data_IF_872596732165
#
_entry.id   IF_872596732165
#
_cell.length_a   1.000
_cell.length_b   1.000
_cell.length_c   1.000
_cell.angle_alpha   90.00
_cell.angle_beta   90.00
_cell.angle_gamma   90.00
#
_symmetry.space_group_name_H-M   'P 1'
#
loop_
_entity.id
_entity.type
_entity.pdbx_description
1 polymer ?
#
# COMPACT_ATOMS: atom_id res chain seq x y z
N UNK A 1 0.73 10.31 6.40
CA UNK A 1 1.66 10.90 7.71
C UNK A 1 1.81 12.67 6.71
N UNK A 2 2.57 12.55 5.93
CA UNK A 2 3.14 13.71 5.26
C UNK A 2 1.69 14.71 4.59
N UNK A 3 1.25 14.07 3.98
CA UNK A 3 0.32 15.08 3.28
C UNK A 3 -1.32 15.31 4.56
N UNK A 4 -0.70 14.38 5.51
CA UNK A 4 -2.49 14.91 6.44
C UNK A 4 -1.84 16.31 7.15
N UNK A 5 -0.46 16.11 7.17
CA UNK A 5 0.42 17.11 7.98
C UNK A 5 0.49 18.65 7.19
N UNK A 6 0.73 18.27 5.72
CA UNK A 6 1.41 19.42 5.21
C UNK A 6 0.44 19.70 3.63
N UNK A 7 -0.66 18.88 3.43
CA UNK A 7 -1.51 19.09 2.34
C UNK A 7 -0.48 19.08 0.83
N UNK A 8 -1.05 18.88 0.11
CA UNK A 8 -0.93 18.69 -1.36
C UNK A 8 -0.53 20.20 -2.19
N UNK A 9 -0.66 21.22 -1.71
CA UNK A 9 -0.39 22.78 -2.33
C UNK A 9 1.09 22.70 -1.20
N UNK A 10 1.56 22.54 -0.23
CA UNK A 10 2.72 22.60 0.52
C UNK A 10 4.14 21.55 -0.38
N UNK A 11 3.22 20.38 -0.89
CA UNK A 11 4.11 19.59 -1.73
C UNK A 11 4.48 20.30 -2.99
N UNK A 12 3.12 20.80 -3.67
CA UNK A 12 3.08 21.32 -4.89
C UNK A 12 4.43 22.42 -5.13
N UNK A 13 4.61 23.71 -3.40
CA UNK A 13 5.26 24.72 -3.63
C UNK A 13 6.62 24.33 -3.56
N UNK A 14 7.01 23.02 -3.06
CA UNK A 14 8.29 22.32 -2.67
C UNK A 14 8.74 22.01 -4.00
N UNK A 15 8.03 21.44 -4.36
CA UNK A 15 8.38 21.32 -6.58
C UNK A 15 8.62 22.04 -6.93
N UNK A 16 7.41 23.47 -7.12
CA UNK A 16 7.94 24.41 -7.74
C UNK A 16 8.75 25.41 -7.17
N UNK A 17 9.22 25.60 -5.84
CA UNK A 17 10.73 26.11 -5.46
C UNK A 17 11.58 25.65 -5.93
N UNK A 18 12.03 24.52 -5.98
CA UNK A 18 12.99 23.87 -6.56
C UNK A 18 13.25 23.64 -8.32
N UNK A 19 12.00 23.99 -9.05
CA UNK A 19 11.92 23.90 -10.15
C UNK A 19 12.48 25.60 -10.90
N UNK A 20 12.26 26.34 -10.22
CA UNK A 20 12.26 27.59 -9.80
C UNK A 20 13.81 27.59 -9.88
N UNK A 21 14.53 27.19 -8.91
CA UNK A 21 15.84 27.34 -8.92
C UNK A 21 16.63 26.40 -9.49
N UNK A 22 15.87 25.75 -10.12
CA UNK A 22 16.94 24.92 -11.62
C UNK A 22 17.33 25.82 -12.77
N UNK A 23 18.87 25.85 -12.49
CA UNK A 23 19.75 26.54 -13.86
C UNK A 23 20.55 25.36 -14.40
N UNK A 24 20.46 25.48 -15.96
CA UNK A 24 20.85 24.31 -16.59
C UNK A 24 22.49 24.54 -16.88
N UNK A 25 22.73 26.09 -16.56
CA UNK A 25 23.90 25.94 -16.50
C UNK A 25 25.12 25.25 -15.68
N UNK A 26 24.36 25.10 -14.05
CA UNK A 26 24.90 24.73 -13.37
C UNK A 26 24.32 23.39 -12.36
N UNK A 27 23.32 23.10 -12.89
CA UNK A 27 22.93 22.18 -12.79
C UNK A 27 22.95 20.65 -13.77
N UNK A 28 24.15 19.87 -13.86
CA UNK A 28 23.93 18.77 -14.81
C UNK A 28 22.67 17.75 -15.04
N UNK A 29 21.99 17.63 -14.12
CA UNK A 29 20.81 16.68 -14.16
C UNK A 29 19.38 17.47 -14.60
N UNK A 30 19.68 18.94 -14.53
CA UNK A 30 18.54 20.00 -14.50
C UNK A 30 17.13 19.14 -15.92
N UNK A 31 17.80 18.72 -17.20
CA UNK A 31 16.86 18.17 -17.69
C UNK A 31 16.25 16.72 -17.49
N UNK A 32 16.80 16.00 -16.45
CA UNK A 32 16.02 15.03 -16.07
C UNK A 32 15.50 15.51 -15.12
N UNK A 33 15.60 16.28 -13.81
CA UNK A 33 14.57 16.58 -12.60
C UNK A 33 13.52 17.13 -13.32
N UNK A 34 13.14 18.46 -14.14
CA UNK A 34 12.42 19.22 -14.59
C UNK A 34 11.56 18.56 -14.80
N UNK A 35 10.93 17.47 -15.44
CA UNK A 35 9.94 16.70 -15.93
C UNK A 35 9.44 15.96 -14.81
N UNK A 36 10.41 15.59 -13.90
CA UNK A 36 9.67 15.21 -12.62
C UNK A 36 8.85 16.16 -11.96
N UNK A 37 9.86 17.44 -12.08
CA UNK A 37 9.15 18.09 -10.91
C UNK A 37 8.10 18.56 -11.30
N UNK A 38 8.36 19.51 -12.65
CA UNK A 38 6.47 19.72 -13.66
C UNK A 38 5.54 18.68 -13.29
N UNK A 39 5.84 17.16 -13.17
CA UNK A 39 4.80 16.20 -13.40
C UNK A 39 3.78 16.67 -11.73
N UNK A 40 5.14 16.36 -10.83
CA UNK A 40 4.50 17.02 -9.70
C UNK A 40 3.58 17.98 -9.18
N UNK A 41 4.30 18.92 -9.37
CA UNK A 41 3.34 20.40 -9.47
C UNK A 41 1.38 20.02 -10.24
N UNK A 42 1.71 19.18 -11.27
CA UNK A 42 0.17 18.95 -12.36
C UNK A 42 -0.51 17.99 -11.66
N UNK A 43 0.27 17.24 -11.02
CA UNK A 43 -0.69 16.10 -10.00
C UNK A 43 -1.48 16.84 -9.09
N UNK A 44 -0.54 17.41 -8.26
CA UNK A 44 -0.90 18.24 -6.81
C UNK A 44 -2.19 18.75 -7.08
N UNK A 45 -1.96 19.51 -8.35
CA UNK A 45 -3.17 20.75 -9.23
C UNK A 45 -4.49 19.58 -8.99
N UNK A 46 -3.81 18.53 -10.01
CA UNK A 46 -4.98 17.60 -10.56
C UNK A 46 -6.18 17.34 -9.00
N UNK A 47 -4.98 16.71 -8.18
CA UNK A 47 -5.92 16.66 -6.95
C UNK A 47 -6.27 17.29 -6.13
N UNK A 48 -6.08 18.63 -6.05
CA UNK A 48 -6.79 19.48 -5.31
C UNK A 48 -7.77 19.69 -6.30
N UNK A 49 -8.19 19.61 -7.31
CA UNK A 49 -9.13 20.10 -8.52
C UNK A 49 -9.95 19.37 -8.49
N UNK A 50 -9.82 17.51 -8.22
CA UNK A 50 -10.74 16.76 -8.31
C UNK A 50 -11.35 17.15 -6.69
N UNK A 51 -10.96 16.81 -5.89
CA UNK A 51 -11.81 17.57 -4.30
C UNK A 51 -12.72 18.36 -4.57
N UNK A 52 -12.18 19.59 -5.24
CA UNK A 52 -13.07 20.72 -5.17
C UNK A 52 -14.38 20.30 -6.11
N UNK A 53 -13.76 19.22 -6.78
CA UNK A 53 -15.41 18.55 -7.67
C UNK A 53 -16.58 18.21 -6.76
N UNK A 54 -16.03 17.39 -6.43
CA UNK A 54 -16.37 16.77 -5.19
C UNK A 54 -17.24 17.35 -3.92
N UNK A 55 -16.14 18.60 -3.70
CA UNK A 55 -17.00 19.60 -2.77
C UNK A 55 -18.63 20.22 -3.39
N UNK A 56 -18.34 20.37 -4.92
CA UNK A 56 -19.70 20.91 -5.45
C UNK A 56 -20.77 19.81 -5.56
N UNK A 57 -20.41 18.65 -6.16
CA UNK A 57 -21.18 17.73 -6.21
C UNK A 57 -22.07 17.81 -4.73
N UNK A 58 -21.33 17.60 -3.63
CA UNK A 58 -21.94 17.22 -2.80
C UNK A 58 -22.80 18.36 -1.99
N UNK A 59 -22.69 19.73 -2.05
CA UNK A 59 -23.78 20.97 -2.20
C UNK A 59 -24.76 20.65 -3.01
N UNK A 60 -24.45 20.34 -4.31
CA UNK A 60 -25.70 19.80 -5.05
C UNK A 60 -26.62 18.89 -4.55
N UNK A 61 -26.19 17.69 -4.12
CA UNK A 61 -26.21 17.00 -3.57
C UNK A 61 -27.32 17.00 -1.94
N UNK A 62 -26.39 18.00 -1.13
CA UNK A 62 -26.98 18.42 -0.56
C UNK A 62 -28.40 19.41 -0.33
N UNK A 63 -28.52 20.28 -1.36
CA UNK A 63 -29.88 20.96 -1.71
C UNK A 63 -30.58 20.08 -2.26
N UNK A 64 -30.71 19.09 -2.32
CA UNK A 64 -31.83 18.21 -2.98
C UNK A 64 -32.23 17.25 -1.83
N UNK A 65 -31.72 16.63 -0.79
CA UNK A 65 -31.66 16.02 0.37
C UNK A 65 -32.82 16.87 1.26
N UNK A 66 -33.80 15.87 1.65
CA UNK A 66 -34.66 16.26 2.88
C UNK A 66 -34.63 16.01 3.80
N UNK A 67 -33.44 14.74 4.54
CA UNK A 67 -32.87 14.27 5.76
C UNK A 67 -32.16 15.66 6.23
N UNK A 68 -32.53 16.03 7.30
CA UNK A 68 -31.72 17.55 7.57
C UNK A 68 -30.42 17.08 8.33
N UNK A 69 -30.40 15.25 8.98
CA UNK A 69 -28.69 14.85 9.15
C UNK A 69 -27.90 14.60 8.09
N UNK A 70 -28.63 14.07 7.04
CA UNK A 70 -27.79 13.92 6.14
C UNK A 70 -27.06 14.91 4.99
N UNK A 71 -28.21 16.12 5.10
CA UNK A 71 -27.96 17.29 4.39
C UNK A 71 -26.86 17.55 5.44
N UNK A 72 -27.02 17.87 6.31
CA UNK A 72 -25.54 18.41 7.37
C UNK A 72 -24.57 18.08 7.04
N UNK A 73 -24.45 16.21 6.76
CA UNK A 73 -23.09 15.37 6.21
C UNK A 73 -22.48 15.82 5.01
N UNK A 74 -23.28 16.10 4.29
CA UNK A 74 -23.03 16.41 2.52
C UNK A 74 -22.25 17.59 2.75
N UNK A 75 -23.17 18.31 3.45
CA UNK A 75 -22.54 19.87 3.93
C UNK A 75 -21.03 19.75 4.18
N UNK A 76 -20.83 19.17 5.34
CA UNK A 76 -19.83 18.81 5.82
C UNK A 76 -18.65 18.26 4.95
N UNK A 77 -18.82 17.36 4.58
CA UNK A 77 -18.15 16.60 3.16
C UNK A 77 -17.40 17.58 2.11
N UNK A 78 -18.61 18.50 1.79
CA UNK A 78 -18.53 19.75 0.90
C UNK A 78 -17.17 20.78 1.42
N UNK A 79 -17.12 20.94 2.67
CA UNK A 79 -16.28 21.63 3.59
C UNK A 79 -15.26 21.08 3.35
N UNK A 80 -15.15 19.71 4.38
CA UNK A 80 -13.53 19.20 4.19
C UNK A 80 -13.11 19.35 2.30
N UNK A 81 -13.53 18.56 1.96
CA UNK A 81 -13.49 18.67 0.49
C UNK A 81 -12.97 19.64 -0.56
N UNK A 82 -13.27 20.95 -0.07
CA UNK A 82 -12.74 22.39 -0.15
C UNK A 82 -11.17 22.50 0.52
N UNK A 83 -11.12 22.05 1.66
CA UNK A 83 -9.79 22.15 2.03
C UNK A 83 -9.17 21.26 2.16
N UNK A 84 -8.53 19.90 2.32
CA UNK A 84 -8.58 18.48 1.85
C UNK A 84 -8.71 18.16 0.94
N UNK A 85 -7.29 17.11 -0.07
CA UNK A 85 -6.33 17.16 0.71
C UNK A 85 -5.29 18.12 0.55
N UNK A 86 -5.75 19.27 -0.26
CA UNK A 86 -5.23 20.34 -0.37
C UNK A 86 -4.18 21.00 0.34
N UNK A 87 -4.62 21.15 1.95
CA UNK A 87 -4.33 21.85 2.91
C UNK A 87 -4.11 20.86 3.95
N UNK A 88 -2.96 20.73 5.47
CA UNK A 88 -3.68 19.89 6.55
C UNK A 88 -4.78 19.82 6.81
N UNK A 89 -5.12 18.93 7.24
CA UNK A 89 -6.31 18.29 7.80
C UNK A 89 -6.07 18.89 9.64
N UNK A 90 -7.29 19.80 9.86
CA UNK A 90 -7.67 20.33 11.02
C UNK A 90 -8.04 19.39 11.98
N UNK A 91 -9.14 18.03 11.56
CA UNK A 91 -9.68 16.98 12.45
C UNK A 91 -9.77 15.81 11.98
N UNK A 92 -10.01 14.64 12.60
CA UNK A 92 -10.44 13.38 12.72
C UNK A 92 -11.05 13.35 11.02
N UNK A 93 -12.16 14.01 10.80
CA UNK A 93 -13.01 14.07 9.90
C UNK A 93 -11.99 13.98 8.73
N UNK A 94 -11.50 15.46 8.35
CA UNK A 94 -10.73 15.54 7.47
C UNK A 94 -9.41 14.94 7.40
N UNK A 95 -8.45 13.95 8.64
CA UNK A 95 -7.87 13.01 8.17
C UNK A 95 -8.14 11.75 7.60
N UNK A 96 -9.47 11.47 7.65
CA UNK A 96 -10.20 10.41 6.99
C UNK A 96 -10.23 10.62 5.58
N UNK A 97 -10.90 11.75 5.29
CA UNK A 97 -11.18 12.40 4.03
C UNK A 97 -10.04 12.29 3.01
N UNK A 98 -8.67 13.07 3.14
CA UNK A 98 -7.81 13.41 3.31
C UNK A 98 -6.86 12.21 2.56
N UNK A 99 -6.95 11.19 3.71
CA UNK A 99 -6.21 9.97 3.45
C UNK A 99 -7.35 9.01 2.09
N UNK A 100 -8.66 9.55 2.72
CA UNK A 100 -9.06 8.45 1.30
C UNK A 100 -8.62 9.08 -0.50
N UNK A 101 -8.72 10.15 -0.37
CA UNK A 101 -8.29 11.02 -1.58
C UNK A 101 -7.12 10.77 -1.90
N UNK A 102 -6.15 10.80 -1.33
CA UNK A 102 -4.59 10.55 -1.68
C UNK A 102 -4.59 9.62 -1.94
N UNK A 103 -5.24 8.31 -1.17
CA UNK A 103 -5.56 6.88 -1.28
C UNK A 103 -5.95 6.36 -3.05
N UNK A 104 -7.40 7.28 -3.17
CA UNK A 104 -7.72 6.88 -4.31
C UNK A 104 -7.09 7.36 -5.74
N UNK A 105 -6.35 8.48 -5.38
CA UNK A 105 -5.27 9.23 -6.62
C UNK A 105 -4.31 8.17 -6.90
N UNK A 106 -3.36 7.65 -6.20
CA UNK A 106 -2.43 6.54 -5.76
C UNK A 106 -3.03 5.49 -6.43
N UNK A 107 -3.92 4.86 -6.30
CA UNK A 107 -4.86 3.49 -7.30
C UNK A 107 -5.17 4.11 -8.51
N UNK A 108 -5.69 5.02 -8.78
CA UNK A 108 -5.73 5.90 -10.09
C UNK A 108 -4.33 5.41 -11.15
N UNK A 109 -3.38 6.29 -10.31
CA UNK A 109 -1.84 6.19 -11.31
C UNK A 109 -1.28 4.80 -11.50
N UNK A 110 -1.61 4.14 -10.21
CA UNK A 110 -0.99 3.02 -10.02
C UNK A 110 -1.63 2.20 -10.39
N UNK A 111 -2.01 1.48 -11.49
CA UNK A 111 -3.58 0.58 -11.88
C UNK A 111 -3.48 -0.87 -11.69
N UNK A 112 -2.38 -1.19 -11.70
CA UNK A 112 -2.69 -2.65 -11.41
C UNK A 112 -1.17 -3.72 -10.76
N UNK A 113 -1.91 -4.58 -9.44
CA UNK A 113 -0.90 -5.00 -9.03
C UNK A 113 -0.08 -4.55 -8.08
N UNK A 114 -0.14 -3.52 -7.73
CA UNK A 114 0.33 -2.18 -6.97
C UNK A 114 -0.74 -2.21 -5.57
N UNK A 115 0.05 -2.59 -4.18
CA UNK A 115 -0.53 -2.50 -3.22
C UNK A 115 -0.16 -1.31 -2.35
N UNK A 116 -1.18 -0.36 -2.53
CA UNK A 116 -0.76 0.79 -1.86
C UNK A 116 -1.11 0.93 -0.26
N UNK A 117 -0.83 0.54 0.37
CA UNK A 117 -0.73 0.09 1.84
C UNK A 117 -0.78 1.36 2.65
N UNK A 118 -1.67 1.72 3.88
CA UNK A 118 -1.63 2.54 4.66
C UNK A 118 -0.84 2.79 5.32
N UNK A 119 -0.25 1.73 5.89
CA UNK A 119 0.97 1.74 6.94
C UNK A 119 0.08 2.02 8.26
N UNK A 120 0.67 2.54 9.32
CA UNK A 120 0.51 2.35 10.59
C UNK A 120 -0.71 3.61 11.40
N UNK A 121 -1.80 4.08 10.77
CA UNK A 121 -3.16 4.54 10.76
C UNK A 121 -3.10 4.89 11.87
N UNK A 122 -3.26 3.87 12.84
CA UNK A 122 -3.64 4.20 14.04
C UNK A 122 -2.76 5.18 15.01
N UNK A 123 -1.23 5.11 14.32
CA UNK A 123 -0.74 6.01 15.00
C UNK A 123 -0.37 7.31 14.25
N UNK A 124 -0.66 7.71 13.28
CA UNK A 124 -0.65 8.84 12.41
C UNK A 124 -2.17 9.61 12.44
N UNK A 125 -3.25 9.12 12.72
CA UNK A 125 -4.84 9.29 12.62
C UNK A 125 -4.68 9.40 14.26
N UNK A 126 -4.20 9.00 15.13
CA UNK A 126 -4.37 9.14 16.50
C UNK A 126 -3.99 10.94 17.25
N UNK A 127 -3.40 11.32 16.82
CA UNK A 127 -3.29 12.85 17.22
C UNK A 127 -4.59 13.78 16.62
N UNK A 128 -5.25 13.18 15.81
CA UNK A 128 -6.38 14.22 15.28
C UNK A 128 -7.58 13.73 16.08
N UNK A 129 -7.87 12.20 16.12
CA UNK A 129 -8.55 11.60 16.80
C UNK A 129 -8.21 11.99 18.50
N UNK A 130 -7.56 11.88 19.06
CA UNK A 130 -7.41 12.39 20.68
C UNK A 130 -8.02 13.44 21.08
N UNK A 131 -7.54 14.64 19.75
CA UNK A 131 -7.79 15.68 20.16
C UNK A 131 -9.65 16.21 19.98
N UNK A 132 -10.25 15.80 18.97
CA UNK A 132 -11.38 15.77 18.61
C UNK A 132 -12.03 15.20 19.92
N UNK A 133 -11.49 14.17 20.61
CA UNK A 133 -11.96 13.17 21.80
C UNK A 133 -12.10 14.38 22.77
N UNK A 134 -11.08 15.21 23.20
CA UNK A 134 -10.70 15.81 24.42
C UNK A 134 -11.54 17.06 23.95
N UNK A 135 -11.46 17.72 22.88
CA UNK A 135 -12.58 18.94 22.61
C UNK A 135 -13.99 18.50 22.57
N UNK A 136 -14.19 17.30 22.97
CA UNK A 136 -15.92 17.25 22.51
C UNK A 136 -16.68 16.89 21.34
N UNK A 137 -15.62 17.10 20.25
CA UNK A 137 -16.33 17.11 18.99
C UNK A 137 -16.36 16.02 18.09
N UNK A 138 -16.13 14.68 18.61
CA UNK A 138 -16.34 13.30 17.39
C UNK A 138 -16.66 12.56 19.21
N UNK A 139 -17.25 11.50 19.16
CA UNK A 139 -17.44 10.30 19.82
C UNK A 139 -16.83 8.90 19.31
N UNK A 140 -16.95 8.10 19.67
CA UNK A 140 -15.71 6.46 19.19
C UNK A 140 -16.59 5.94 18.25
N UNK A 141 -17.89 6.46 19.01
CA UNK A 141 -19.16 5.31 17.71
C UNK A 141 -19.10 6.57 16.01
N UNK A 142 -18.89 7.75 16.00
CA UNK A 142 -18.64 8.53 15.10
C UNK A 142 -17.22 7.80 14.34
N UNK A 143 -16.43 8.25 15.20
CA UNK A 143 -14.90 7.80 14.74
C UNK A 143 -14.91 6.20 14.51
N UNK A 144 -15.70 5.47 14.67
CA UNK A 144 -15.98 4.11 14.13
C UNK A 144 -16.56 3.99 12.68
N UNK A 145 -17.48 4.75 12.80
CA UNK A 145 -18.48 5.04 11.59
C UNK A 145 -17.60 6.05 10.77
N UNK A 146 -16.82 6.52 10.65
CA UNK A 146 -15.62 7.06 9.62
C UNK A 146 -14.78 6.31 9.45
N UNK A 147 -14.26 5.48 10.34
CA UNK A 147 -13.38 4.26 9.55
C UNK A 147 -13.97 3.22 9.06
N UNK A 148 -15.56 2.83 9.49
CA UNK A 148 -16.40 2.05 8.40
C UNK A 148 -16.74 2.91 6.89
N UNK A 149 -16.74 4.16 6.84
CA UNK A 149 -16.97 4.05 5.51
C UNK A 149 -15.58 4.19 4.19
N UNK A 150 -13.96 4.54 5.17
CA UNK A 150 -13.25 3.91 4.76
C UNK A 150 -12.89 2.86 4.24
N UNK A 151 -13.68 1.96 4.95
CA UNK A 151 -13.24 0.14 4.41
C UNK A 151 -14.17 -0.07 3.41
N UNK A 152 -15.13 1.04 3.31
CA UNK A 152 -16.24 0.28 2.38
C UNK A 152 -15.76 1.14 0.78
N UNK A 153 -15.42 2.37 1.64
CA UNK A 153 -14.04 2.92 -0.02
C UNK A 153 -13.33 2.57 -0.24
N UNK A 154 -12.38 1.48 0.40
CA UNK A 154 -11.17 0.98 0.09
C UNK A 154 -11.71 -0.02 -0.18
N UNK A 155 -12.89 -0.92 -0.18
CA UNK A 155 -13.34 -2.61 -0.88
C UNK A 155 -14.24 -1.95 -2.26
N UNK A 156 -14.34 -0.98 -2.40
CA UNK A 156 -14.97 -0.58 -3.71
C UNK A 156 -14.07 -0.54 -5.04
N UNK A 157 -12.69 -0.35 -4.43
CA UNK A 157 -11.92 -0.49 -5.63
C UNK A 157 -11.57 -2.16 -6.38
N UNK A 158 -12.06 -2.02 -7.59
CA UNK A 158 -12.05 -2.82 -8.06
C UNK A 158 -11.29 -2.60 -9.66
N UNK A 159 -10.10 -3.40 -9.80
CA UNK A 159 -9.32 -3.96 -10.52
C UNK A 159 -9.56 -4.40 -12.16
N UNK A 160 -9.50 -4.04 -13.58
CA UNK A 160 -10.38 -4.63 -14.45
C UNK A 160 -8.46 -5.74 -15.14
N UNK A 161 -8.61 -6.80 -15.81
CA UNK A 161 -7.40 -7.03 -15.60
C UNK A 161 -8.00 -7.25 -17.70
N UNK A 162 -6.53 -7.20 -18.15
CA UNK A 162 -7.19 -7.03 -19.66
C UNK A 162 -6.59 -8.90 -20.02
N UNK A 163 -5.27 -9.66 -18.97
CA UNK A 163 -4.82 -10.65 -19.81
C UNK A 163 -5.63 -11.89 -18.83
N UNK A 164 -6.19 -12.82 -19.17
CA UNK A 164 -6.81 -14.26 -18.73
C UNK A 164 -5.74 -14.23 -17.81
N UNK A 165 -4.49 -14.25 -17.61
CA UNK A 165 -3.58 -14.79 -16.49
C UNK A 165 -3.46 -13.85 -15.13
N UNK A 166 -3.94 -12.33 -15.89
CA UNK A 166 -3.83 -11.63 -14.63
C UNK A 166 -5.43 -11.74 -14.05
N UNK A 167 -6.52 -11.73 -14.98
CA UNK A 167 -7.91 -11.76 -14.29
C UNK A 167 -7.86 -13.33 -13.29
N UNK A 168 -7.46 -14.45 -13.90
CA UNK A 168 -7.37 -15.31 -13.18
C UNK A 168 -6.36 -15.74 -11.62
N UNK A 169 -5.79 -14.40 -11.61
CA UNK A 169 -4.66 -14.22 -10.36
C UNK A 169 -5.73 -13.11 -9.49
N UNK A 170 -5.98 -11.74 -9.71
CA UNK A 170 -6.55 -10.76 -9.28
C UNK A 170 -8.21 -10.42 -9.39
N UNK A 171 -8.63 -11.10 -10.13
CA UNK A 171 -9.88 -10.48 -10.77
C UNK A 171 -11.37 -10.54 -9.47
N UNK A 172 -11.62 -9.15 -9.84
CA UNK A 172 -12.47 -9.15 -8.10
C UNK A 172 -11.82 -8.75 -6.65
N UNK A 173 -10.47 -8.76 -6.60
CA UNK A 173 -10.31 -8.68 -5.11
C UNK A 173 -9.17 -8.37 -5.17
N UNK A 174 -8.30 -7.72 -5.99
CA UNK A 174 -6.79 -7.53 -5.94
C UNK A 174 -6.37 -6.24 -5.66
N UNK A 175 -6.56 -5.43 -4.42
CA UNK A 175 -6.30 -4.53 -3.94
C UNK A 175 -4.54 -4.41 -2.57
N UNK A 176 -4.81 -5.74 -2.25
CA UNK A 176 -3.97 -5.73 -0.93
C UNK A 176 -3.55 -5.14 -0.14
N UNK A 177 -4.59 -4.13 0.27
CA UNK A 177 -4.36 -2.55 0.38
C UNK A 177 -4.19 -3.03 1.99
N UNK A 178 -3.07 -3.20 3.14
CA UNK A 178 -2.72 -2.78 4.77
C UNK A 178 -3.10 -2.11 5.01
N UNK A 179 -3.87 -1.91 6.54
CA UNK A 179 -3.21 -0.83 7.48
C UNK A 179 -2.68 -1.86 8.51
N UNK A 180 -1.82 -1.15 9.29
CA UNK A 180 -1.31 -1.34 10.24
C UNK A 180 -1.61 -0.88 11.09
N UNK A 181 -1.87 -1.63 12.69
CA UNK A 181 -1.78 -1.57 13.92
C UNK A 181 -1.17 -1.95 14.97
N UNK A 182 -1.07 -1.46 16.21
CA UNK A 182 -0.46 -1.14 17.48
C UNK A 182 1.29 -1.32 17.14
N UNK A 183 2.15 -2.36 17.62
CA UNK A 183 3.59 -2.57 17.41
C UNK A 183 4.16 -1.43 18.32
N UNK A 184 5.13 -1.14 18.00
CA UNK A 184 5.93 -0.35 19.44
C UNK A 184 6.19 1.05 18.69
N UNK A 185 6.78 2.30 19.25
CA UNK A 185 7.10 3.65 19.85
C UNK A 185 8.38 3.57 19.14
N UNK A 186 8.53 5.18 18.52
CA UNK A 186 10.49 5.17 18.22
C UNK A 186 11.47 5.17 19.34
N UNK A 187 10.75 5.01 20.62
CA UNK A 187 11.52 4.73 21.95
C UNK A 187 11.21 3.22 22.57
N UNK A 188 10.62 2.59 21.79
CA UNK A 188 10.70 1.47 22.08
C UNK A 188 9.68 0.72 23.18
N UNK A 189 8.60 1.93 23.21
CA UNK A 189 7.62 1.65 23.96
C UNK A 189 6.52 1.01 23.64
N UNK A 190 5.24 0.38 23.86
CA UNK A 190 4.02 -0.31 23.36
C UNK A 190 3.28 0.67 22.76
N UNK A 191 2.65 0.82 21.56
CA UNK A 191 2.36 1.82 20.40
C UNK A 191 0.65 1.90 20.49
N UNK A 192 0.54 0.89 20.98
CA UNK A 192 -1.56 0.98 20.97
C UNK A 192 -1.95 1.79 22.08
N UNK A 193 -3.33 2.46 21.37
CA UNK A 193 -3.60 3.23 21.87
C UNK A 193 -5.63 3.20 21.46
N UNK A 194 -6.26 4.07 22.07
CA UNK A 194 -7.85 4.39 21.62
C UNK A 194 -8.30 3.89 20.36
N UNK A 195 -7.20 4.73 19.84
CA UNK A 195 -7.97 4.33 18.63
C UNK A 195 -7.56 2.90 17.55
N UNK A 196 -6.34 2.28 18.12
CA UNK A 196 -6.23 1.07 18.06
C UNK A 196 -7.39 0.02 18.26
N UNK A 197 -7.94 0.04 19.46
CA UNK A 197 -9.09 -0.15 19.76
C UNK A 197 -10.27 -0.39 18.43
N UNK A 198 -10.32 0.98 18.19
CA UNK A 198 -11.31 1.34 17.51
C UNK A 198 -11.76 0.76 15.97
N UNK A 199 -10.15 0.60 15.00
CA UNK A 199 -9.50 -0.25 14.24
C UNK A 199 -9.74 -1.54 14.47
N UNK A 200 -9.80 -2.48 15.36
CA UNK A 200 -10.19 -3.68 15.82
C UNK A 200 -12.08 -4.04 15.97
N UNK A 201 -12.70 -2.61 16.43
CA UNK A 201 -13.64 -2.72 16.73
C UNK A 201 -14.43 -2.38 15.26
N UNK A 202 -14.65 -1.78 14.60
CA UNK A 202 -14.56 -1.28 13.34
C UNK A 202 -14.89 -2.59 12.46
N UNK A 203 -13.94 -3.33 12.30
CA UNK A 203 -13.60 -4.78 11.56
C UNK A 203 -14.17 -5.43 12.22
N UNK A 204 -14.66 -5.69 13.28
CA UNK A 204 -16.07 -6.90 13.76
C UNK A 204 -17.00 -6.54 13.51
N UNK A 205 -17.25 -5.13 13.66
CA UNK A 205 -19.15 -4.38 12.84
C UNK A 205 -18.80 -4.71 11.72
N UNK A 206 -17.80 -4.74 10.89
CA UNK A 206 -18.51 -4.34 9.15
C UNK A 206 -16.79 -5.24 8.79
N UNK A 207 -17.22 -5.91 8.76
CA UNK A 207 -15.71 -7.19 8.64
C UNK A 207 -16.09 -7.26 6.65
N UNK A 208 -15.71 -6.58 6.35
CA UNK A 208 -15.07 -6.64 4.86
C UNK A 208 -14.02 -7.28 4.78
N UNK A 209 -13.85 -7.73 3.18
CA UNK A 209 -11.78 -8.07 3.09
C UNK A 209 -11.77 -7.25 2.55
N UNK A 210 -11.80 -5.89 2.53
CA UNK A 210 -10.53 -5.09 2.56
C UNK A 210 -11.03 -3.82 3.61
N UNK A 211 -10.13 -3.05 3.82
CA UNK A 211 -8.68 -3.14 3.91
C UNK A 211 -8.05 -4.05 4.82
N UNK A 212 -7.10 -5.32 4.22
CA UNK A 212 -6.20 -6.23 5.42
C UNK A 212 -5.88 -5.19 6.15
N UNK A 213 -6.10 -5.91 7.96
CA UNK A 213 -5.74 -5.73 9.25
C UNK A 213 -4.95 -6.06 9.39
N UNK A 214 -3.62 -5.95 9.33
CA UNK A 214 -2.38 -6.58 10.16
C UNK A 214 -2.21 -5.91 11.85
N UNK A 215 -1.75 -6.77 12.94
CA UNK A 215 -1.49 -6.22 13.96
C UNK A 215 -0.20 -6.36 14.74
N UNK A 216 0.75 -5.53 14.67
CA UNK A 216 1.73 -5.94 15.23
C UNK A 216 1.62 -6.11 16.99
N UNK A 217 2.54 -7.23 17.53
CA UNK A 217 2.59 -7.85 18.12
C UNK A 217 3.79 -7.91 19.10
N UNK A 218 4.13 -7.92 20.31
CA UNK A 218 5.62 -7.99 21.03
C UNK A 218 4.90 -8.54 22.67
N UNK A 219 6.72 -8.70 23.29
CA UNK A 219 6.35 -9.18 24.27
C UNK A 219 6.15 -8.68 25.53
N UNK A 220 5.64 -7.28 25.42
CA UNK A 220 5.05 -5.97 26.02
C UNK A 220 3.41 -5.76 25.80
N UNK A 221 3.10 -5.69 24.60
CA UNK A 221 2.05 -6.00 24.41
C UNK A 221 0.95 -5.94 25.62
N UNK A 222 -0.17 -5.00 25.52
CA UNK A 222 -1.09 -5.27 26.74
C UNK A 222 -1.92 -6.41 26.33
N UNK A 223 -1.89 -7.02 27.87
CA UNK A 223 -2.80 -8.47 27.45
C UNK A 223 -4.71 -7.76 26.79
N UNK A 224 -5.36 -6.69 27.46
CA UNK A 224 -6.66 -6.63 26.55
C UNK A 224 -5.99 -6.16 25.19
N UNK A 225 -4.67 -5.85 24.65
CA UNK A 225 -4.66 -5.64 23.06
C UNK A 225 -4.96 -7.07 22.15
N UNK A 226 -4.21 -8.10 22.99
CA UNK A 226 -3.98 -9.45 22.56
C UNK A 226 -5.28 -10.02 22.56
N UNK A 227 -5.73 -10.05 23.84
CA UNK A 227 -7.35 -10.39 23.98
C UNK A 227 -8.50 -9.42 22.66
N UNK A 228 -8.32 -8.35 22.30
CA UNK A 228 -9.19 -7.84 21.21
C UNK A 228 -8.95 -8.19 19.70
N UNK A 229 -7.50 -8.54 19.65
CA UNK A 229 -6.76 -8.97 18.77
C UNK A 229 -7.19 -10.36 18.62
N UNK A 230 -7.49 -11.24 19.25
CA UNK A 230 -7.57 -12.79 19.24
C UNK A 230 -9.07 -12.73 18.90
N UNK A 231 -9.48 -12.17 19.93
CA UNK A 231 -11.71 -12.18 19.61
C UNK A 231 -12.07 -11.23 17.70
N UNK A 232 -11.05 -10.55 17.33
CA UNK A 232 -11.09 -10.14 16.12
C UNK A 232 -11.15 -11.01 14.73
N UNK A 233 -9.92 -11.75 15.07
CA UNK A 233 -9.60 -12.78 14.18
C UNK A 233 -10.88 -14.29 14.42
N UNK A 234 -11.56 -14.51 15.49
CA UNK A 234 -12.91 -15.12 15.76
C UNK A 234 -13.31 -15.13 14.81
N UNK A 235 -14.12 -13.67 14.23
CA UNK A 235 -14.85 -13.48 13.51
C UNK A 235 -15.21 -14.25 11.78
N UNK A 236 -13.51 -14.46 11.69
CA UNK A 236 -13.67 -15.87 11.26
C UNK A 236 -12.84 -14.72 9.60
N UNK A 237 -13.29 -13.02 9.87
CA UNK A 237 -12.76 -12.59 8.27
C UNK A 237 -11.16 -12.74 7.74
N UNK A 238 -10.21 -13.66 8.48
CA UNK A 238 -9.27 -13.68 7.83
C UNK A 238 -7.91 -12.90 8.63
N UNK A 239 -8.65 -11.54 9.47
CA UNK A 239 -8.21 -10.74 9.73
C UNK A 239 -8.14 -10.16 11.45
N UNK A 240 -7.31 -9.86 12.32
CA UNK A 240 -5.67 -9.18 11.56
C UNK A 240 -5.30 -10.11 11.55
N UNK A 241 -4.19 -10.23 10.78
CA UNK A 241 -2.94 -10.85 10.39
C UNK A 241 -1.91 -10.41 11.50
N UNK A 242 -1.26 -11.54 12.27
CA UNK A 242 -0.21 -10.76 13.27
C UNK A 242 1.60 -11.37 13.10
N UNK A 243 1.83 -9.60 13.39
CA UNK A 243 2.84 -9.30 12.98
C UNK A 243 4.27 -9.67 14.25
N UNK A 244 4.88 -10.47 14.22
CA UNK A 244 5.70 -9.97 15.35
C UNK A 244 6.97 -9.18 15.71
N UNK A 245 7.19 -8.39 16.29
CA UNK A 245 8.06 -7.36 16.45
C UNK A 245 9.75 -7.95 16.55
N UNK A 246 9.33 -8.89 17.25
CA UNK A 246 10.83 -9.44 17.44
C UNK A 246 11.72 -10.45 16.64
N UNK A 247 10.58 -10.72 15.44
CA UNK A 247 11.35 -11.12 14.40
C UNK A 247 11.17 -10.11 13.60
N UNK A 248 10.36 -9.29 13.22
CA UNK A 248 10.40 -8.19 11.83
C UNK A 248 11.29 -7.03 12.32
N UNK A 249 11.66 -6.99 13.04
CA UNK A 249 12.56 -5.70 13.70
C UNK A 249 14.32 -5.91 13.57
N UNK A 250 14.63 -7.29 13.86
CA UNK A 250 15.95 -7.46 13.76
C UNK A 250 15.93 -7.91 12.43
N UNK A 251 14.96 -8.27 11.50
CA UNK A 251 15.45 -8.71 10.34
C UNK A 251 15.71 -6.97 9.22
N UNK A 252 15.00 -6.16 9.79
CA UNK A 252 15.15 -5.02 8.81
C UNK A 252 16.68 -4.44 9.30
N UNK A 253 16.78 -4.58 10.73
CA UNK A 253 18.61 -4.07 11.41
C UNK A 253 19.48 -4.81 10.49
N UNK A 254 18.96 -6.03 10.47
CA UNK A 254 20.27 -6.89 9.80
C UNK A 254 20.38 -6.68 7.74
N UNK A 255 19.27 -5.83 7.56
CA UNK A 255 19.55 -5.24 5.94
C UNK A 255 19.73 -4.00 6.22
N UNK A 256 20.49 -3.00 7.08
CA UNK A 256 21.12 -2.24 7.33
C UNK A 256 20.13 -1.05 8.06
N UNK A 257 18.86 -1.28 8.12
CA UNK A 257 17.77 -0.24 8.84
C UNK A 257 18.64 0.28 10.43
N UNK A 258 18.68 1.45 10.39
CA UNK A 258 18.16 1.68 12.01
C UNK A 258 17.47 1.23 12.98
N UNK A 259 17.81 1.14 13.97
CA UNK A 259 16.64 0.59 14.95
C UNK A 259 15.18 1.18 14.78
N UNK A 260 15.62 2.48 15.13
CA UNK A 260 14.31 3.33 15.25
C UNK A 260 13.76 3.48 14.17
N UNK A 261 14.29 3.50 12.65
CA UNK A 261 13.88 3.04 11.25
C UNK A 261 12.79 1.79 11.24
N UNK A 262 13.56 0.54 12.00
CA UNK A 262 12.70 -0.76 12.08
C UNK A 262 11.65 -0.43 12.52
N UNK A 263 11.66 0.33 13.73
CA UNK A 263 10.60 0.20 15.13
C UNK A 263 9.29 1.13 14.20
N UNK A 264 9.53 1.84 12.93
CA UNK A 264 7.98 2.37 12.26
C UNK A 264 7.69 1.22 11.04
N UNK A 265 8.20 -0.09 10.97
CA UNK A 265 7.87 -1.08 9.58
C UNK A 265 6.08 -1.01 9.96
N UNK A 266 5.53 -1.13 8.70
CA UNK A 266 3.91 -1.48 8.54
C UNK A 266 4.27 -2.83 7.77
N UNK A 267 3.32 -2.92 7.66
CA UNK A 267 2.69 -4.43 6.25
C UNK A 267 2.13 -3.74 5.30
N UNK A 268 2.87 -4.33 4.31
CA UNK A 268 1.85 -3.83 2.56
C UNK A 268 1.54 -5.33 2.15
N UNK A 269 0.40 -4.95 1.33
CA UNK A 269 0.10 -5.97 0.73
C UNK A 269 -0.48 -7.34 1.46
N UNK A 270 0.34 -8.87 1.39
CA UNK A 270 -0.29 -9.87 1.55
C UNK A 270 0.29 -9.74 3.26
N UNK A 271 1.34 -9.76 3.46
CA UNK A 271 2.13 -9.94 4.73
C UNK A 271 3.52 -9.42 4.91
N UNK A 272 3.91 -8.88 3.82
CA UNK A 272 4.96 -7.96 3.36
C UNK A 272 5.56 -7.05 4.27
N UNK A 273 6.58 -7.27 5.27
CA UNK A 273 6.84 -5.99 6.15
C UNK A 273 7.68 -5.04 5.12
N UNK A 274 7.07 -3.49 5.50
CA UNK A 274 8.37 -2.96 4.60
C UNK A 274 8.24 -1.44 5.41
N UNK A 275 9.04 -0.84 4.94
CA UNK A 275 9.70 1.05 5.86
C UNK A 275 8.50 1.79 4.98
N UNK A 276 7.79 2.34 5.72
CA UNK A 276 7.20 3.31 5.46
C UNK A 276 7.73 4.72 4.75
N UNK A 277 7.32 5.31 3.57
CA UNK A 277 8.10 6.10 2.82
C UNK A 277 9.62 5.85 2.51
N UNK A 278 10.05 4.83 2.56
CA UNK A 278 11.09 4.23 2.35
C UNK A 278 11.81 3.36 1.21
N UNK A 279 10.91 2.59 1.64
CA UNK A 279 10.58 1.00 0.24
C UNK A 279 10.02 1.18 -0.73
N UNK A 280 10.67 1.43 -1.84
CA UNK A 280 9.93 1.25 -3.59
C UNK A 280 9.28 -0.19 -3.11
N UNK A 281 7.85 0.28 -3.52
CA UNK A 281 7.22 -1.31 -3.71
C UNK A 281 7.52 -1.72 -5.38
N UNK A 282 8.41 -2.52 -5.53
CA UNK A 282 8.32 -3.99 -6.56
C UNK A 282 7.80 -5.27 -5.78
N UNK A 283 6.83 -5.66 -5.98
CA UNK A 283 6.23 -7.00 -5.53
C UNK A 283 6.77 -7.69 -6.66
N UNK A 284 7.58 -8.59 -6.62
CA UNK A 284 7.88 -9.55 -7.52
C UNK A 284 7.95 -9.37 -9.01
N UNK A 285 9.12 -9.43 -9.52
CA UNK A 285 9.21 -8.97 -11.11
C UNK A 285 8.37 -10.13 -11.52
N UNK A 286 8.40 -11.89 -10.76
CA UNK A 286 7.70 -12.70 -11.19
C UNK A 286 7.86 -13.50 -10.39
N UNK A 287 6.58 -15.06 -10.47
CA UNK A 287 6.43 -15.87 -9.63
C UNK A 287 7.46 -17.04 -10.31
N UNK A 288 7.77 -17.90 -9.45
CA UNK A 288 8.53 -19.01 -10.37
C UNK A 288 7.67 -20.18 -9.46
N UNK A 289 7.34 -21.31 -10.35
CA UNK A 289 6.13 -22.26 -9.94
C UNK A 289 7.31 -23.64 -10.08
N UNK A 290 7.67 -24.10 -8.62
CA UNK A 290 8.55 -25.06 -8.29
C UNK A 290 7.70 -26.66 -8.92
N UNK A 291 6.74 -26.67 -8.54
CA UNK A 291 5.68 -27.78 -9.21
C UNK A 291 6.16 -27.84 -10.44
N UNK A 292 6.32 -26.82 -11.50
CA UNK A 292 6.30 -27.29 -12.74
C UNK A 292 7.68 -27.41 -13.28
N UNK A 293 8.85 -27.32 -12.31
CA UNK A 293 10.21 -27.52 -12.35
C UNK A 293 9.97 -29.53 -12.33
N UNK A 294 9.49 -29.69 -11.58
CA UNK A 294 9.11 -30.82 -11.02
C UNK A 294 8.51 -31.59 -11.95
N UNK A 295 7.85 -31.26 -12.43
CA UNK A 295 6.55 -31.79 -13.62
C UNK A 295 7.83 -31.77 -14.87
N UNK A 296 8.45 -31.00 -15.09
CA UNK A 296 9.19 -30.87 -16.08
C UNK A 296 10.78 -31.72 -16.01
N UNK A 297 11.23 -32.03 -15.10
CA UNK A 297 12.23 -32.93 -14.63
C UNK A 297 11.57 -34.53 -15.09
N UNK A 298 10.55 -34.90 -14.67
CA UNK A 298 9.64 -35.75 -14.97
C UNK A 298 9.16 -35.71 -16.45
N UNK A 299 8.99 -35.33 -17.37
CA UNK A 299 8.54 -35.20 -18.65
C UNK A 299 9.96 -34.61 -19.66
N UNK A 300 11.21 -34.86 -19.68
CA UNK A 300 12.12 -34.14 -20.09
C UNK A 300 11.97 -33.03 -20.90
N UNK A 301 11.55 -31.73 -19.87
CA UNK A 301 11.36 -30.50 -20.33
C UNK A 301 9.49 -29.81 -20.47
N UNK A 302 8.66 -31.17 -21.00
CA UNK A 302 7.63 -30.92 -21.04
C UNK A 302 6.58 -30.70 -19.89
N UNK A 303 5.64 -29.71 -20.23
CA UNK A 303 4.61 -29.77 -19.39
C UNK A 303 3.61 -30.18 -20.04
N UNK A 304 2.59 -30.70 -19.88
CA UNK A 304 1.30 -31.80 -20.02
C UNK A 304 0.39 -30.66 -19.77
N UNK A 305 0.41 -29.59 -19.15
CA UNK A 305 -1.00 -28.90 -19.13
C UNK A 305 -0.88 -28.10 -20.63
N UNK A 306 0.01 -27.95 -21.34
CA UNK A 306 0.03 -27.28 -22.25
C UNK A 306 0.30 -28.16 -23.40
N UNK A 307 -0.31 -29.30 -23.50
CA UNK A 307 -0.04 -30.32 -25.13
C UNK A 307 1.29 -30.65 -24.82
N UNK A 308 2.23 -31.30 -23.83
CA UNK A 308 3.54 -31.92 -24.14
C UNK A 308 4.07 -30.88 -24.77
N UNK A 309 3.99 -29.28 -24.53
CA UNK A 309 4.94 -28.35 -25.18
C UNK A 309 6.39 -28.59 -24.33
N UNK A 310 7.72 -28.60 -25.08
CA UNK A 310 8.56 -28.07 -24.48
C UNK A 310 9.25 -26.99 -23.98
N UNK A 311 9.02 -26.67 -22.50
CA UNK A 311 9.11 -25.17 -21.95
C UNK A 311 10.28 -25.36 -21.01
N UNK A 312 10.97 -26.38 -20.77
CA UNK A 312 11.88 -26.36 -20.17
C UNK A 312 13.15 -27.17 -20.91
N UNK A 313 14.14 -27.62 -20.67
CA UNK A 313 15.60 -28.23 -20.98
C UNK A 313 15.25 -29.64 -21.30
N UNK A 314 15.79 -30.78 -22.07
CA UNK A 314 16.02 -32.05 -22.00
C UNK A 314 16.98 -32.11 -20.56
N UNK A 315 16.03 -33.38 -19.70
CA UNK A 315 17.13 -33.46 -19.15
C UNK A 315 16.74 -35.29 -18.58
N UNK A 316 16.46 -35.64 -19.68
CA UNK A 316 16.23 -37.11 -19.90
C UNK A 316 14.95 -38.26 -19.73
N UNK A 317 15.25 -39.11 -20.08
CA UNK A 317 13.70 -39.65 -19.73
C UNK A 317 13.74 -39.86 -18.61
N UNK A 318 12.50 -39.66 -17.47
CA UNK A 318 12.75 -40.14 -16.23
C UNK A 318 12.86 -41.85 -16.29
N UNK A 319 12.40 -42.57 -16.57
CA UNK A 319 12.14 -44.30 -16.82
C UNK A 319 13.30 -44.47 -16.69
N UNK A 320 14.49 -44.02 -17.43
CA UNK A 320 15.84 -44.17 -17.26
C UNK A 320 16.90 -44.34 -15.66
N UNK A 321 15.80 -43.08 -14.80
CA UNK A 321 16.39 -42.58 -13.37
C UNK A 321 16.30 -43.70 -13.02
N UNK A 322 17.59 -44.29 -11.87
CA UNK A 322 17.66 -45.03 -11.31
C UNK A 322 17.84 -44.58 -9.67
N UNK A 323 17.94 -43.50 -9.93
CA UNK A 323 18.57 -43.18 -7.82
C UNK A 323 17.32 -41.62 -8.04
N UNK A 324 17.33 -41.29 -6.79
CA UNK A 324 16.92 -40.53 -6.41
C UNK A 324 17.58 -39.05 -6.83
N UNK A 325 18.81 -39.04 -6.90
CA UNK A 325 19.87 -37.89 -6.74
C UNK A 325 20.00 -37.76 -8.70
N UNK A 326 19.51 -38.72 -9.19
CA UNK A 326 19.40 -38.47 -11.01
C UNK A 326 17.84 -37.43 -11.26
N UNK A 327 17.17 -37.93 -10.65
CA UNK A 327 15.31 -37.22 -10.23
C UNK A 327 15.74 -35.57 -9.90
N UNK A 328 17.04 -35.25 -8.73
CA UNK A 328 17.45 -33.98 -7.91
C UNK A 328 17.97 -33.11 -9.42
N UNK A 329 19.21 -33.75 -10.11
CA UNK A 329 20.14 -33.23 -10.78
C UNK A 329 18.70 -32.59 -11.84
N UNK A 330 18.13 -33.75 -12.44
CA UNK A 330 16.72 -32.93 -13.54
C UNK A 330 16.04 -32.06 -12.70
N UNK A 331 15.66 -32.13 -11.99
CA UNK A 331 15.42 -31.40 -11.08
C UNK A 331 15.98 -29.71 -11.07
N UNK A 332 16.92 -29.96 -10.66
CA UNK A 332 18.20 -28.63 -10.99
C UNK A 332 18.06 -28.22 -11.83
N UNK A 333 18.36 -28.44 -13.01
CA UNK A 333 18.64 -28.60 -14.07
C UNK A 333 17.48 -27.43 -14.97
N UNK A 334 16.55 -27.99 -14.24
CA UNK A 334 15.06 -27.13 -15.17
C UNK A 334 15.10 -25.86 -14.27
N UNK A 335 15.29 -26.35 -12.69
CA UNK A 335 15.41 -24.91 -11.81
C UNK A 335 16.27 -23.88 -12.54
N UNK A 336 17.55 -24.32 -12.44
CA UNK A 336 18.61 -23.32 -13.36
C UNK A 336 18.16 -22.72 -14.55
N UNK A 337 17.42 -23.44 -15.63
CA UNK A 337 17.08 -22.83 -16.78
C UNK A 337 15.94 -21.69 -16.64
N UNK A 338 15.01 -21.81 -15.22
CA UNK A 338 14.03 -21.48 -14.76
C UNK A 338 14.31 -19.76 -14.01
N UNK A 339 15.38 -19.83 -13.30
CA UNK A 339 16.21 -18.97 -12.83
C UNK A 339 16.28 -17.73 -13.53
N UNK A 340 17.20 -18.34 -14.33
CA UNK A 340 17.83 -17.70 -15.40
C UNK A 340 16.54 -16.94 -16.45
N UNK A 341 15.86 -17.38 -16.64
CA UNK A 341 14.78 -16.52 -17.61
C UNK A 341 13.70 -15.97 -16.88
N UNK A 342 13.75 -16.09 -15.17
CA UNK A 342 12.68 -15.17 -14.56
C UNK A 342 14.23 -13.85 -14.15
N UNK A 343 15.27 -14.08 -13.93
CA UNK A 343 16.15 -13.23 -14.45
C UNK A 343 15.68 -11.73 -15.21
N UNK A 344 16.14 -12.38 -16.55
CA UNK A 344 15.78 -11.87 -17.74
C UNK A 344 14.17 -11.46 -17.78
N UNK A 345 13.45 -11.55 -17.58
CA UNK A 345 12.26 -11.33 -17.28
C UNK A 345 12.12 -10.55 -16.47
N UNK A 346 12.25 -10.43 -15.29
CA UNK A 346 12.37 -9.15 -14.30
C UNK A 346 12.89 -8.13 -14.52
N UNK A 347 14.35 -8.38 -15.19
CA UNK A 347 15.53 -7.51 -15.64
C UNK A 347 14.59 -6.97 -16.78
N UNK A 348 13.70 -7.45 -17.72
CA UNK A 348 13.05 -6.20 -18.83
C UNK A 348 12.14 -5.91 -18.19
N UNK A 349 11.32 -5.95 -17.33
CA UNK A 349 9.66 -6.01 -16.62
C UNK A 349 10.29 -4.77 -15.97
N UNK A 350 11.08 -4.26 -14.99
CA UNK A 350 11.95 -3.28 -14.52
C UNK A 350 12.02 -2.34 -14.85
N UNK A 351 12.52 -2.35 -16.29
CA UNK A 351 13.25 -1.45 -17.41
C UNK A 351 12.18 -1.30 -18.16
N UNK A 352 11.26 -1.73 -18.55
CA UNK A 352 9.98 -1.43 -18.78
C UNK A 352 8.88 -0.52 -18.03
N UNK A 353 9.06 -0.84 -16.38
CA UNK A 353 8.17 0.08 -15.40
C UNK A 353 8.70 1.72 -15.46
N UNK A 354 9.85 1.75 -15.41
CA UNK A 354 10.85 2.98 -15.29
C UNK A 354 9.96 3.56 -16.43
N UNK A 355 9.37 3.74 -17.72
CA UNK A 355 9.04 4.43 -18.82
C UNK A 355 7.33 4.53 -18.58
N UNK A 356 7.07 3.18 -18.12
CA UNK A 356 5.45 3.06 -18.31
C UNK A 356 4.32 2.88 -17.24
N UNK A 357 5.19 3.10 -16.16
CA UNK A 357 4.32 2.92 -14.79
C UNK A 357 5.08 4.55 -13.79
N UNK A 358 4.52 5.56 -14.25
CA UNK A 358 5.55 6.98 -13.53
C UNK A 358 4.67 6.75 -12.36
N UNK A 359 5.13 6.83 -10.85
CA UNK A 359 4.73 7.22 -10.05
C UNK A 359 5.04 8.54 -8.72
N UNK A 360 4.57 9.17 -9.83
CA UNK A 360 4.61 10.72 -9.44
C UNK A 360 3.53 11.14 -8.28
N UNK A 361 2.29 10.57 -7.82
CA UNK A 361 1.27 10.52 -6.63
C UNK A 361 2.10 10.35 -5.28
N UNK A 362 3.17 8.97 -5.62
CA UNK A 362 4.18 8.06 -4.52
C UNK A 362 4.84 8.85 -4.43
N UNK A 363 5.52 10.13 -5.40
CA UNK A 363 6.58 10.26 -5.25
C UNK A 363 6.74 11.73 -4.40
N UNK A 364 5.43 12.32 -4.61
CA UNK A 364 5.01 13.53 -3.36
C UNK A 364 4.98 13.19 -2.26
N UNK A 365 4.52 11.94 -1.61
CA UNK A 365 4.79 11.64 0.12
C UNK A 365 5.80 10.63 0.07
N UNK A 366 6.75 10.42 -0.45
CA UNK A 366 8.19 9.66 -0.36
C UNK A 366 9.15 10.40 -0.24
N UNK A 367 10.11 10.15 0.62
CA UNK A 367 11.25 10.89 1.36
C UNK A 367 12.68 10.93 0.39
N UNK A 368 12.47 12.20 0.33
CA UNK A 368 13.55 12.38 -0.70
C UNK A 368 13.53 12.58 -2.14
N UNK A 369 12.22 11.62 -2.88
CA UNK A 369 11.85 12.48 -3.93
C UNK A 369 12.10 13.42 -4.64
N UNK A 370 11.37 14.42 -4.27
CA UNK A 370 11.14 15.91 -4.37
C UNK A 370 12.42 16.41 -4.36
N UNK A 371 13.44 16.18 -2.66
CA UNK A 371 14.87 16.93 -2.95
C UNK A 371 15.54 16.68 -3.56
N UNK A 372 15.81 15.56 -4.06
CA UNK A 372 16.63 14.91 -5.72
C UNK A 372 15.88 15.42 -6.63
N UNK A 373 14.88 15.49 -6.96
CA UNK A 373 14.47 15.36 -8.14
C UNK A 373 13.65 14.03 -9.16
N UNK A 374 14.19 13.07 -8.44
CA UNK A 374 13.67 11.63 -8.74
C UNK A 374 12.84 11.35 -8.45
N UNK A 375 12.37 10.43 -9.43
CA UNK A 375 11.12 9.55 -8.96
C UNK A 375 11.53 8.14 -8.27
N UNK A 376 10.42 7.85 -7.47
CA UNK A 376 10.52 6.65 -6.64
C UNK A 376 10.63 5.67 -8.06
N UNK A 377 11.36 5.01 -7.58
CA UNK A 377 11.51 3.67 -8.46
C UNK A 377 11.35 2.43 -7.68
#
# INVERSE_FOLDING_TARGET
>A
EKILKRGFNSIKKEAQDKLDALDPLSCKDACEKRPFLEAIVIVCDAIVLWAKRHAVLAREMAAKESDPTRKAELLRMADNADHVPGEPARDFWEACQSQWFTQMFSRIEQKTGTTISNGRMDQYFFPFYAKDRAEGKITDAQATELLECMWVGMAEFIDMYISPAGGAFNEGYAHWEAVTIGGQTPDGRDATNDLTYLFLKSKREFPLHYPDLAARIHSRSPERYLWDVAETIKYGSGFPKLCNDEECIPLYVSKGATFEEALDYAVSGCIEIRMPNRDTYTSGGAYTNFASAVEMALYDGKMKKYGDVQLGIKTGDPRDFKTIEDVKKAFEAQLDFFIDRFIAMSNTTLAGHAFTFPTITASCFSRGCIEKGKMLQ
#
